data_IF_662053749011
#
_entry.id   IF_662053749011
#
_cell.length_a   1.000
_cell.length_b   1.000
_cell.length_c   1.000
_cell.angle_alpha   90.00
_cell.angle_beta   90.00
_cell.angle_gamma   90.00
#
_symmetry.space_group_name_H-M   'P 1'
#
loop_
_entity.id
_entity.type
_entity.pdbx_description
1 polymer ?
#
# COMPACT_ATOMS: atom_id res chain seq x y z
N UNK A 1 4.23 -47.89 55.37
CA UNK A 1 3.35 -46.90 55.28
C UNK A 1 4.01 -45.86 55.25
N UNK A 2 4.29 -45.20 54.47
CA UNK A 2 5.15 -44.40 53.91
C UNK A 2 4.70 -43.29 53.09
N UNK A 3 3.57 -41.93 53.65
CA UNK A 3 3.14 -40.87 52.54
C UNK A 3 3.96 -39.42 52.32
N UNK A 4 4.48 -40.04 50.81
CA UNK A 4 5.44 -38.48 50.63
C UNK A 4 4.46 -37.25 49.99
N UNK A 5 3.80 -36.41 51.04
CA UNK A 5 3.49 -35.45 50.47
C UNK A 5 4.28 -34.03 49.64
N UNK A 6 3.50 -34.10 48.52
CA UNK A 6 4.07 -33.50 47.63
C UNK A 6 3.29 -31.98 48.20
N UNK A 7 4.41 -30.87 48.26
CA UNK A 7 3.75 -29.42 48.99
C UNK A 7 3.64 -28.49 47.64
N UNK A 8 2.48 -28.22 47.17
CA UNK A 8 2.55 -27.32 45.85
C UNK A 8 2.64 -25.59 46.56
N UNK A 9 3.44 -25.12 45.87
CA UNK A 9 4.06 -23.77 46.54
C UNK A 9 3.08 -23.05 45.52
N UNK A 10 2.55 -22.12 46.27
CA UNK A 10 1.47 -20.51 45.72
C UNK A 10 1.99 -19.99 44.87
N UNK A 11 3.12 -19.47 45.07
CA UNK A 11 3.91 -18.92 44.38
C UNK A 11 4.12 -18.42 42.54
N UNK A 12 3.26 -19.89 41.92
CA UNK A 12 3.48 -20.33 40.95
C UNK A 12 2.13 -19.22 39.96
N UNK A 13 1.61 -18.33 40.59
CA UNK A 13 -0.02 -17.87 40.07
C UNK A 13 0.19 -16.52 40.26
N UNK A 14 1.14 -16.05 40.86
CA UNK A 14 1.35 -14.44 40.85
C UNK A 14 1.89 -13.80 39.88
N UNK A 15 2.81 -14.89 39.03
CA UNK A 15 3.87 -14.42 37.75
C UNK A 15 3.05 -14.02 36.94
N UNK A 16 1.84 -15.10 36.65
CA UNK A 16 0.74 -15.21 35.24
C UNK A 16 0.04 -13.87 35.34
N UNK A 17 -0.30 -13.26 36.58
CA UNK A 17 -1.55 -12.44 36.89
C UNK A 17 -0.52 -10.53 35.76
N UNK A 18 0.84 -10.82 36.43
CA UNK A 18 1.80 -9.31 36.02
C UNK A 18 1.82 -9.79 34.79
N UNK A 19 1.68 -10.54 33.80
CA UNK A 19 2.49 -10.51 32.45
C UNK A 19 0.87 -10.06 31.38
N UNK A 20 -0.45 -10.61 32.62
CA UNK A 20 -1.69 -10.04 31.48
C UNK A 20 -1.75 -8.55 31.32
N UNK A 21 -1.14 -7.61 32.59
CA UNK A 21 -1.41 -6.85 32.75
C UNK A 21 -0.83 -6.05 31.97
N UNK A 22 0.30 -6.11 31.76
CA UNK A 22 1.32 -5.25 30.87
C UNK A 22 1.12 -5.34 28.98
N UNK A 23 0.26 -6.23 28.98
CA UNK A 23 -0.19 -6.70 27.41
C UNK A 23 -1.51 -5.94 27.30
N UNK A 24 -2.29 -4.60 28.06
CA UNK A 24 -3.39 -4.37 28.29
C UNK A 24 -3.61 -2.82 28.30
N UNK A 25 -2.09 -2.47 27.97
CA UNK A 25 -2.31 -0.60 27.81
C UNK A 25 -1.49 0.09 26.86
N UNK A 26 -1.43 -0.78 25.27
CA UNK A 26 -0.89 0.41 24.43
C UNK A 26 -2.22 0.81 23.53
N UNK A 27 -3.21 0.80 24.13
CA UNK A 27 -4.12 1.45 23.40
C UNK A 27 -3.48 3.03 23.73
N UNK A 28 -2.73 3.54 22.31
CA UNK A 28 -2.66 4.94 22.28
C UNK A 28 -3.77 5.38 22.43
N UNK A 29 -4.35 6.58 23.16
CA UNK A 29 -5.73 7.13 23.15
C UNK A 29 -5.31 8.06 22.37
N UNK A 30 -7.27 8.31 21.22
CA UNK A 30 -7.67 9.06 20.58
C UNK A 30 -6.08 10.25 20.92
N UNK A 31 -6.20 10.92 21.78
CA UNK A 31 -5.68 12.24 22.07
C UNK A 31 -3.94 12.01 21.56
N UNK A 32 -3.45 10.92 22.07
CA UNK A 32 -1.80 10.31 21.60
C UNK A 32 -2.18 10.45 20.14
N UNK A 33 -2.66 9.68 19.28
CA UNK A 33 -2.74 9.55 17.78
C UNK A 33 -3.12 10.55 17.35
N UNK A 34 -3.83 11.64 17.69
CA UNK A 34 -3.74 12.84 17.44
C UNK A 34 -2.75 13.76 17.27
N UNK A 35 -1.80 13.81 18.58
CA UNK A 35 -0.65 14.64 18.31
C UNK A 35 0.56 14.07 17.49
N UNK A 36 0.29 12.75 17.34
CA UNK A 36 1.16 11.88 16.53
C UNK A 36 0.93 12.28 15.29
N UNK A 37 -0.04 12.50 14.69
CA UNK A 37 -0.41 12.71 13.27
C UNK A 37 0.02 14.26 12.86
N UNK A 38 -0.40 15.20 14.16
CA UNK A 38 0.17 16.64 13.86
C UNK A 38 1.51 16.61 13.99
N UNK A 39 2.51 15.75 14.84
CA UNK A 39 3.78 15.92 14.63
C UNK A 39 4.23 15.31 13.74
N UNK A 40 4.44 14.37 12.85
CA UNK A 40 4.36 13.75 11.73
C UNK A 40 3.99 14.97 10.65
N UNK A 41 3.01 15.40 10.48
CA UNK A 41 2.75 16.35 9.90
C UNK A 41 3.56 17.61 9.78
N UNK A 42 4.07 17.80 10.90
CA UNK A 42 4.85 19.15 11.12
C UNK A 42 6.53 18.80 10.65
N UNK A 43 6.82 17.71 10.70
CA UNK A 43 8.35 17.15 10.55
C UNK A 43 8.15 16.72 8.84
N UNK A 44 7.70 16.18 8.81
CA UNK A 44 7.02 15.87 6.80
C UNK A 44 7.74 17.18 6.39
N UNK A 45 7.02 18.24 6.74
CA UNK A 45 6.90 19.77 5.81
C UNK A 45 5.69 19.92 4.99
N UNK A 46 4.80 18.77 4.88
CA UNK A 46 3.59 18.62 4.05
C UNK A 46 2.41 19.06 4.74
N UNK A 47 1.48 19.86 3.71
CA UNK A 47 0.73 21.27 4.33
C UNK A 47 -0.29 20.77 5.63
N UNK A 48 -0.74 19.42 4.60
CA UNK A 48 -1.82 18.72 5.59
C UNK A 48 -1.51 16.92 5.54
N UNK A 49 -2.16 16.25 6.26
CA UNK A 49 -2.42 14.54 6.73
C UNK A 49 -2.96 14.21 6.93
N UNK A 50 -3.48 12.87 6.76
CA UNK A 50 -4.26 11.71 7.30
C UNK A 50 -3.72 10.96 7.48
N UNK A 51 -3.99 9.81 8.60
CA UNK A 51 -4.14 8.61 9.06
C UNK A 51 -5.24 7.91 9.47
N UNK A 52 -5.42 6.75 9.53
CA UNK A 52 -6.68 6.28 9.65
C UNK A 52 -5.87 5.00 10.49
N UNK A 53 -6.73 4.48 12.07
CA UNK A 53 -5.98 3.02 12.51
C UNK A 53 -7.45 2.41 12.30
N UNK A 54 -7.06 1.15 12.03
CA UNK A 54 -8.20 0.30 11.84
C UNK A 54 -8.25 -1.12 12.35
N UNK A 55 -8.56 -1.37 13.12
CA UNK A 55 -8.79 -2.70 14.32
C UNK A 55 -10.30 -3.45 13.70
N UNK A 56 -10.24 -4.67 14.15
CA UNK A 56 -11.37 -5.70 14.45
C UNK A 56 -12.82 -4.59 14.72
N UNK A 57 -12.83 -3.34 15.41
CA UNK A 57 -13.90 -3.04 15.82
C UNK A 57 -14.20 -1.82 15.79
N UNK A 58 -12.99 -1.23 15.57
CA UNK A 58 -13.36 -0.08 14.95
C UNK A 58 -12.09 0.86 13.88
N UNK A 59 -12.92 2.09 13.52
CA UNK A 59 -12.07 2.64 12.37
C UNK A 59 -12.20 3.97 12.33
N UNK A 60 -11.19 4.87 13.11
CA UNK A 60 -10.40 5.82 13.80
C UNK A 60 -9.67 6.31 12.93
N UNK A 61 -9.92 8.11 12.21
CA UNK A 61 -9.49 8.77 11.02
C UNK A 61 -9.02 10.11 11.94
N UNK A 62 -7.91 10.78 11.64
CA UNK A 62 -6.85 11.52 11.89
C UNK A 62 -6.88 12.30 11.22
N UNK A 63 -6.98 14.03 10.99
CA UNK A 63 -6.60 15.05 9.89
C UNK A 63 -5.72 16.16 10.57
N UNK A 64 -4.47 16.57 10.20
CA UNK A 64 -3.96 17.55 10.80
C UNK A 64 -3.32 18.52 9.53
N UNK A 65 -3.64 19.66 9.50
CA UNK A 65 -2.59 20.84 8.43
C UNK A 65 -3.93 21.41 7.86
N UNK A 66 -3.51 22.08 6.42
CA UNK A 66 -4.37 22.51 5.66
C UNK A 66 -3.98 21.69 4.02
N UNK A 67 -5.53 21.83 3.43
CA UNK A 67 -5.43 20.89 2.04
C UNK A 67 -4.16 21.45 0.78
N UNK A 68 -4.08 22.71 1.22
CA UNK A 68 -3.02 23.51 0.25
C UNK A 68 -1.84 24.74 1.63
N UNK A 69 -0.67 24.68 1.36
CA UNK A 69 0.13 25.09 1.83
C UNK A 69 -0.24 26.86 1.58
N UNK A 70 -0.88 27.41 0.73
CA UNK A 70 -1.43 29.02 -0.03
C UNK A 70 -2.67 29.15 0.60
N UNK A 71 -3.71 28.32 1.44
CA UNK A 71 -5.17 27.98 1.53
C UNK A 71 -5.66 28.00 3.10
N UNK A 72 -6.18 28.57 3.51
CA UNK A 72 -6.63 28.15 5.46
C UNK A 72 -7.48 26.82 5.36
N UNK A 73 -7.87 26.50 4.53
CA UNK A 73 -8.77 25.67 4.22
C UNK A 73 -7.92 24.00 5.17
N UNK A 74 -8.52 23.61 6.19
CA UNK A 74 -8.10 22.83 6.79
C UNK A 74 -8.75 21.30 6.12
N UNK A 75 -7.47 20.38 5.88
CA UNK A 75 -7.78 19.12 5.57
C UNK A 75 -8.78 17.75 6.82
N UNK A 76 -9.47 17.52 6.02
CA UNK A 76 -10.84 16.65 6.70
C UNK A 76 -10.67 15.50 6.45
N UNK A 77 -11.44 14.12 7.22
CA UNK A 77 -11.48 13.19 7.58
C UNK A 77 -12.14 12.26 6.19
N UNK A 78 -12.45 13.30 5.59
CA UNK A 78 -13.57 12.87 4.16
C UNK A 78 -12.92 13.76 2.46
N UNK A 79 -11.76 13.67 3.00
CA UNK A 79 -10.74 14.76 1.93
C UNK A 79 -10.34 13.33 1.21
N UNK A 80 -10.33 13.73 -0.37
CA UNK A 80 -9.86 12.67 -1.38
C UNK A 80 -7.96 13.03 -1.14
N UNK A 81 -7.24 11.86 -1.58
CA UNK A 81 -6.16 12.18 -1.44
C UNK A 81 -5.80 11.26 -2.56
N UNK A 82 -4.51 11.32 -3.39
CA UNK A 82 -4.08 10.39 -4.21
C UNK A 82 -3.01 9.76 -3.50
N UNK A 83 -3.59 8.41 -3.67
CA UNK A 83 -2.93 7.29 -2.92
C UNK A 83 -1.22 6.36 -3.52
N UNK A 84 -1.38 6.97 -5.00
CA UNK A 84 -0.16 7.18 -5.39
C UNK A 84 0.37 5.21 -5.53
N UNK A 85 1.33 4.62 -4.96
CA UNK A 85 1.97 3.43 -5.16
C UNK A 85 1.06 2.34 -4.25
N UNK A 86 0.29 2.74 -3.63
CA UNK A 86 -0.63 2.00 -2.60
C UNK A 86 -2.02 1.16 -3.25
N UNK A 87 -2.33 2.05 -4.83
CA UNK A 87 -2.91 1.76 -5.92
C UNK A 87 -2.42 0.26 -6.44
N UNK A 88 -1.27 -0.46 -6.67
CA UNK A 88 -0.93 -1.47 -6.92
C UNK A 88 -1.47 -2.68 -6.22
N UNK A 89 -1.76 -2.63 -4.69
CA UNK A 89 -2.22 -3.52 -4.26
C UNK A 89 -3.89 -3.83 -4.72
N UNK A 90 -4.08 -3.08 -4.45
CA UNK A 90 -5.61 -2.52 -5.39
C UNK A 90 -5.93 -3.77 -6.83
N UNK A 91 -4.85 -3.68 -7.64
CA UNK A 91 -4.33 -3.85 -9.01
C UNK A 91 -3.86 -5.23 -8.67
N UNK A 92 -3.02 -5.69 -7.99
CA UNK A 92 -2.89 -7.27 -7.78
C UNK A 92 -3.95 -7.85 -7.17
N UNK A 93 -5.12 -7.04 -6.14
CA UNK A 93 -5.49 -8.41 -5.63
C UNK A 93 -6.94 -8.37 -6.67
N UNK A 94 -6.98 -7.29 -7.84
CA UNK A 94 -8.18 -7.61 -9.00
C UNK A 94 -7.76 -8.29 -10.01
N UNK A 95 -6.64 -8.87 -10.09
CA UNK A 95 -5.35 -9.77 -10.98
C UNK A 95 -5.63 -11.27 -10.04
N UNK A 96 -5.59 -11.47 -9.03
CA UNK A 96 -6.00 -12.54 -8.26
C UNK A 96 -7.34 -12.81 -8.10
N UNK A 97 -8.45 -11.98 -8.05
CA UNK A 97 -9.44 -12.74 -8.56
C UNK A 97 -9.74 -13.28 -9.19
N UNK A 98 -9.28 -12.83 -10.86
CA UNK A 98 -9.51 -13.22 -11.95
C UNK A 98 -8.98 -14.30 -11.97
N UNK A 99 -7.67 -14.51 -10.98
CA UNK A 99 -6.92 -15.72 -11.44
C UNK A 99 -7.74 -16.88 -10.50
N UNK A 100 -8.44 -16.66 -9.64
CA UNK A 100 -9.00 -17.54 -8.82
C UNK A 100 -10.74 -17.57 -9.65
N UNK A 101 -10.79 -16.88 -10.10
CA UNK A 101 -12.33 -17.38 -11.39
C UNK A 101 -11.48 -18.11 -12.39
N UNK A 102 -10.59 -18.16 -12.58
CA UNK A 102 -9.91 -19.04 -13.61
C UNK A 102 -9.64 -18.21 -15.15
N UNK A 103 -9.75 -16.82 -14.96
CA UNK A 103 -10.11 -15.96 -15.98
C UNK A 103 -8.69 -15.66 -16.83
N UNK A 104 -7.49 -15.59 -15.60
CA UNK A 104 -6.54 -14.98 -15.77
C UNK A 104 -5.78 -16.72 -15.21
N UNK A 105 -4.42 -16.73 -15.28
CA UNK A 105 -3.52 -17.25 -14.52
C UNK A 105 -1.78 -16.66 -13.84
N UNK A 106 -1.40 -17.08 -13.33
CA UNK A 106 -0.40 -16.04 -12.42
C UNK A 106 0.90 -16.08 -14.21
N UNK A 107 0.89 -17.47 -14.56
CA UNK A 107 1.74 -17.19 -16.26
C UNK A 107 1.23 -17.01 -17.56
N UNK A 108 -0.12 -16.35 -17.25
CA UNK A 108 -0.48 -15.35 -18.35
C UNK A 108 0.44 -14.44 -18.64
N UNK A 109 0.91 -14.79 -19.75
CA UNK A 109 1.96 -13.01 -20.02
C UNK A 109 1.23 -11.80 -20.60
N UNK A 110 2.36 -10.76 -20.93
CA UNK A 110 1.58 -9.88 -21.62
C UNK A 110 1.11 -9.91 -23.04
N UNK A 111 2.10 -10.54 -23.81
CA UNK A 111 0.99 -10.83 -25.34
C UNK A 111 0.20 -11.64 -25.44
N UNK A 112 -0.47 -12.24 -24.42
CA UNK A 112 -1.83 -12.76 -23.55
C UNK A 112 -3.13 -12.00 -24.13
N UNK A 113 -2.42 -10.86 -22.80
CA UNK A 113 -3.41 -9.94 -22.63
C UNK A 113 -3.73 -8.51 -23.42
N UNK A 114 -2.50 -8.52 -23.78
CA UNK A 114 -2.47 -6.97 -24.77
C UNK A 114 -1.09 -7.07 -26.16
N UNK A 115 -2.53 -7.89 -26.78
CA UNK A 115 -2.07 -8.22 -28.78
C UNK A 115 -1.53 -6.64 -29.08
N UNK A 116 -1.33 -5.26 -29.00
CA UNK A 116 -1.29 -4.61 -29.72
C UNK A 116 0.42 -4.27 -28.20
N UNK A 117 0.64 -4.85 -27.14
CA UNK A 117 2.22 -4.97 -26.80
C UNK A 117 2.95 -6.05 -27.80
N UNK A 118 2.37 -6.76 -28.01
CA UNK A 118 2.75 -8.22 -28.85
C UNK A 118 2.76 -7.47 -30.38
N UNK A 119 2.23 -6.51 -30.87
CA UNK A 119 2.20 -5.93 -31.88
C UNK A 119 3.56 -5.00 -32.44
N UNK A 120 3.71 -4.09 -31.32
CA UNK A 120 4.40 -3.32 -31.21
C UNK A 120 5.73 -2.64 -30.06
N UNK A 121 5.83 -3.81 -29.10
CA UNK A 121 6.85 -3.53 -28.19
C UNK A 121 8.16 -5.05 -28.93
N UNK A 122 8.97 -4.36 -28.01
CA UNK A 122 10.23 -5.46 -27.65
C UNK A 122 9.82 -6.84 -27.28
N UNK A 123 10.39 -7.70 -28.26
CA UNK A 123 10.21 -9.52 -28.02
C UNK A 123 10.59 -9.76 -26.48
N UNK A 124 11.12 -9.14 -25.77
CA UNK A 124 11.48 -9.43 -24.16
C UNK A 124 9.92 -9.20 -23.30
N UNK A 125 9.30 -8.18 -23.58
CA UNK A 125 7.96 -7.61 -23.11
C UNK A 125 6.85 -8.93 -23.13
N UNK A 126 6.81 -9.50 -24.58
CA UNK A 126 6.00 -10.55 -24.98
C UNK A 126 5.52 -11.52 -24.05
N UNK A 127 6.83 -12.11 -23.34
CA UNK A 127 6.67 -13.40 -22.73
C UNK A 127 7.03 -13.12 -21.00
N UNK A 128 6.99 -11.59 -20.55
CA UNK A 128 6.50 -11.38 -19.64
C UNK A 128 5.64 -11.70 -18.98
N UNK A 129 5.19 -12.11 -17.45
CA UNK A 129 4.45 -13.20 -16.98
C UNK A 129 3.60 -12.09 -16.40
N UNK A 130 2.44 -12.16 -15.97
CA UNK A 130 1.91 -11.50 -14.83
C UNK A 130 2.43 -11.20 -13.31
N UNK A 131 3.06 -12.50 -13.15
CA UNK A 131 3.64 -12.77 -11.99
C UNK A 131 5.33 -11.65 -11.76
N UNK A 132 5.54 -11.88 -12.63
CA UNK A 132 7.17 -11.20 -13.07
C UNK A 132 6.57 -9.16 -13.27
N UNK A 133 5.87 -9.10 -13.76
CA UNK A 133 4.81 -7.78 -13.93
C UNK A 133 4.36 -7.26 -12.45
N UNK A 134 4.05 -7.77 -11.76
CA UNK A 134 3.70 -7.82 -10.16
C UNK A 134 4.60 -7.82 -8.96
N UNK A 135 5.49 -8.44 -9.43
CA UNK A 135 6.94 -8.35 -8.42
C UNK A 135 8.04 -8.08 -9.40
N UNK A 136 7.78 -7.01 -10.53
CA UNK A 136 9.19 -5.79 -10.27
C UNK A 136 10.17 -6.63 -11.39
N UNK A 137 10.00 -7.19 -11.79
CA UNK A 137 10.73 -8.50 -12.46
C UNK A 137 10.70 -8.35 -13.95
N UNK A 138 10.20 -7.11 -14.65
CA UNK A 138 9.85 -7.13 -16.29
C UNK A 138 10.87 -6.49 -16.94
N UNK A 139 12.31 -6.21 -15.89
CA UNK A 139 12.95 -5.06 -16.88
C UNK A 139 12.86 -3.74 -17.87
N UNK A 140 11.60 -3.39 -16.96
CA UNK A 140 10.83 -1.71 -18.09
C UNK A 140 11.91 -0.59 -17.06
N UNK A 141 11.87 -0.15 -17.78
CA UNK A 141 12.65 1.27 -17.10
C UNK A 141 12.00 1.92 -15.52
N UNK A 142 12.99 2.45 -14.74
CA UNK A 142 12.36 3.03 -13.35
C UNK A 142 12.60 4.55 -13.93
N UNK A 143 11.14 5.21 -13.63
CA UNK A 143 10.79 6.39 -13.44
C UNK A 143 10.12 6.83 -12.25
N UNK A 144 11.85 7.05 -11.38
CA UNK A 144 11.28 6.96 -10.19
C UNK A 144 11.20 9.04 -9.47
N UNK A 145 11.67 10.19 -10.22
CA UNK A 145 12.44 11.16 -10.26
C UNK A 145 11.45 11.54 -11.64
N UNK A 146 11.54 13.25 -11.29
CA UNK A 146 10.69 14.62 -12.26
C UNK A 146 11.99 14.16 -13.17
N UNK A 147 13.57 13.77 -12.93
CA UNK A 147 14.52 14.03 -14.32
C UNK A 147 13.95 12.78 -15.32
N UNK A 148 14.02 11.60 -14.37
CA UNK A 148 13.26 10.31 -15.74
C UNK A 148 12.02 11.00 -16.29
N UNK A 149 11.08 11.72 -16.23
CA UNK A 149 9.78 12.00 -16.78
C UNK A 149 10.41 12.49 -17.94
N UNK A 150 11.46 13.11 -18.31
CA UNK A 150 11.98 13.85 -19.16
C UNK A 150 11.86 13.03 -20.08
N UNK A 151 12.11 11.70 -20.41
CA UNK A 151 12.22 10.58 -21.46
C UNK A 151 10.69 10.64 -22.14
N UNK A 152 9.97 10.99 -21.47
CA UNK A 152 8.59 10.08 -21.43
C UNK A 152 7.72 11.06 -22.61
N UNK A 153 7.58 10.86 -23.63
CA UNK A 153 6.89 11.83 -24.63
C UNK A 153 5.75 12.53 -23.95
N UNK A 154 5.21 13.85 -24.62
CA UNK A 154 4.32 14.23 -24.09
C UNK A 154 2.64 13.10 -24.71
N UNK A 155 1.81 12.53 -23.20
CA UNK A 155 1.17 12.21 -23.72
C UNK A 155 -0.24 12.97 -23.82
N UNK A 156 -1.39 12.75 -24.92
CA UNK A 156 -2.67 13.75 -25.23
C UNK A 156 -3.57 12.80 -24.95
N UNK A 157 -5.03 13.62 -24.85
CA UNK A 157 -6.33 12.62 -24.93
C UNK A 157 -6.81 12.60 -23.30
N UNK A 158 -7.94 12.07 -23.48
CA UNK A 158 -8.07 11.23 -22.00
C UNK A 158 -7.27 10.99 -21.47
N UNK A 159 -7.33 10.50 -20.14
CA UNK A 159 -6.51 9.97 -19.03
C UNK A 159 -6.38 8.24 -19.57
N UNK A 160 -7.19 7.45 -20.04
CA UNK A 160 -7.36 5.88 -20.83
C UNK A 160 -6.60 6.13 -21.60
N UNK A 161 -6.49 7.14 -22.72
CA UNK A 161 -5.34 7.11 -24.09
C UNK A 161 -4.24 7.73 -23.77
N UNK A 162 -4.16 8.55 -22.74
CA UNK A 162 -2.52 8.70 -22.19
C UNK A 162 -2.20 7.42 -21.14
N UNK A 163 -2.65 6.57 -20.72
CA UNK A 163 -2.38 5.55 -20.13
C UNK A 163 -1.54 4.48 -20.88
N UNK A 164 -2.85 3.99 -22.03
CA UNK A 164 -2.00 3.37 -23.20
C UNK A 164 -0.90 3.81 -24.13
N UNK A 165 -0.85 5.34 -24.56
CA UNK A 165 0.24 5.54 -25.03
C UNK A 165 1.75 5.58 -24.33
N UNK A 166 1.62 5.61 -22.58
CA UNK A 166 2.81 5.51 -21.88
C UNK A 166 2.53 3.56 -22.18
N UNK A 167 1.64 3.06 -21.93
CA UNK A 167 2.46 1.57 -21.97
C UNK A 167 2.59 1.51 -23.34
N UNK A 168 2.68 2.00 -24.51
CA UNK A 168 3.20 1.58 -25.95
C UNK A 168 4.67 2.10 -25.92
N UNK A 169 5.18 3.25 -24.93
CA UNK A 169 5.93 3.89 -25.61
C UNK A 169 7.38 2.85 -24.26
N UNK A 170 6.61 2.66 -22.77
CA UNK A 170 7.36 2.49 -22.27
C UNK A 170 8.35 0.50 -23.02
N UNK A 171 7.15 0.00 -23.45
CA UNK A 171 7.24 -1.65 -24.44
C UNK A 171 8.74 -1.31 -25.19
N UNK A 172 8.87 0.22 -25.71
CA UNK A 172 9.43 -0.20 -26.93
C UNK A 172 10.73 0.20 -26.35
N UNK A 173 10.93 0.52 -25.62
CA UNK A 173 12.41 1.17 -24.50
C UNK A 173 13.18 -0.16 -24.24
#
# INVERSE_FOLDING_TARGET
METTMLTFSPWRFATLAALLALLVATTGSANDLSHLVRARQQESGAPGMTAAVITSDSIEVFASGLRRADRPQRVTKDDAFGIGSDAKAMLATVIATEVEAGRLRWDTTLGEVMPEIAATGRAVYRTVTLAQLLNHQTGLPQLLTQEDLVVVPRLRGPVVLQRMQFVHWAVRQ
#
